data_IF_025548505400
#
_entry.id   IF_025548505400
#
_cell.length_a   1.000
_cell.length_b   1.000
_cell.length_c   1.000
_cell.angle_alpha   90.00
_cell.angle_beta   90.00
_cell.angle_gamma   90.00
#
_symmetry.space_group_name_H-M   'P 1'
#
loop_
_entity.id
_entity.type
_entity.pdbx_description
1 polymer ?
#
# COMPACT_ATOMS: atom_id res chain seq x y z
N UNK A 1 -15.88 4.04 -28.11
CA UNK A 1 -15.89 4.00 -29.01
C UNK A 1 -16.98 2.66 -29.26
N UNK A 2 -17.28 2.34 -30.30
CA UNK A 2 -17.97 0.46 -30.34
C UNK A 2 -17.45 -0.41 -30.80
N UNK A 3 -17.83 -1.75 -30.34
CA UNK A 3 -16.65 -2.90 -30.97
C UNK A 3 -16.55 -3.18 -32.40
N UNK A 4 -15.68 -3.44 -32.64
CA UNK A 4 -15.84 -3.49 -34.53
C UNK A 4 -15.67 -2.11 -34.87
N UNK A 5 -15.40 -1.06 -34.45
CA UNK A 5 -15.39 0.29 -35.27
C UNK A 5 -14.47 0.63 -35.34
N UNK A 6 -13.57 1.77 -35.98
CA UNK A 6 -12.62 2.60 -36.02
C UNK A 6 -12.67 3.80 -35.63
N UNK A 7 -12.11 4.00 -34.39
CA UNK A 7 -11.93 5.52 -34.74
C UNK A 7 -10.79 6.47 -34.49
N UNK A 8 -10.47 7.59 -35.06
CA UNK A 8 -9.67 8.07 -35.18
C UNK A 8 -9.68 9.48 -34.66
N UNK A 9 -8.54 10.21 -34.45
CA UNK A 9 -8.33 11.70 -34.20
C UNK A 9 -7.39 12.23 -34.92
N UNK A 10 -7.12 13.69 -34.87
CA UNK A 10 -5.96 14.02 -35.51
C UNK A 10 -5.72 15.69 -34.91
N UNK A 11 -4.63 15.69 -34.38
CA UNK A 11 -4.15 16.61 -33.98
C UNK A 11 -2.50 17.36 -34.91
N UNK A 12 -2.45 18.17 -34.79
CA UNK A 12 -1.29 19.11 -36.04
C UNK A 12 -0.04 19.09 -34.66
N UNK A 13 1.24 18.86 -35.41
CA UNK A 13 2.61 18.84 -34.34
C UNK A 13 3.39 19.62 -35.28
N UNK A 14 4.40 20.26 -35.01
CA UNK A 14 5.85 20.72 -35.41
C UNK A 14 6.72 19.49 -35.67
N UNK A 15 7.75 20.07 -36.91
CA UNK A 15 9.19 19.29 -37.30
C UNK A 15 9.40 19.25 -35.79
N UNK A 16 10.41 17.66 -35.38
CA UNK A 16 11.14 17.27 -34.58
C UNK A 16 10.70 17.52 -32.93
N UNK A 17 9.55 17.26 -33.02
CA UNK A 17 8.57 17.07 -31.58
C UNK A 17 9.18 15.47 -31.81
N UNK A 18 9.38 15.20 -30.31
CA UNK A 18 9.29 13.74 -29.55
C UNK A 18 7.98 13.78 -29.01
N UNK A 19 7.03 12.46 -29.33
CA UNK A 19 5.86 12.48 -29.29
C UNK A 19 5.81 11.18 -28.55
N UNK A 20 5.17 11.67 -27.17
CA UNK A 20 5.20 10.09 -26.42
C UNK A 20 3.74 10.03 -26.15
N UNK A 21 3.26 9.10 -25.79
CA UNK A 21 2.40 8.91 -24.82
C UNK A 21 2.01 7.11 -24.06
N UNK A 22 1.06 7.56 -23.75
CA UNK A 22 0.11 5.77 -23.52
C UNK A 22 -1.22 5.80 -23.34
N UNK A 23 -1.43 4.47 -23.56
CA UNK A 23 -3.03 4.08 -23.89
C UNK A 23 -3.42 3.03 -22.95
N UNK A 24 -4.56 3.01 -22.57
CA UNK A 24 -5.32 1.97 -22.03
C UNK A 24 -6.60 1.62 -21.93
N UNK A 25 -6.97 0.33 -21.86
CA UNK A 25 -8.24 0.18 -21.98
C UNK A 25 -9.31 0.26 -20.58
N UNK A 26 -9.93 1.05 -20.31
CA UNK A 26 -10.69 1.34 -19.20
C UNK A 26 -11.87 0.24 -18.85
N UNK A 27 -12.69 0.03 -19.90
CA UNK A 27 -13.91 -0.63 -19.91
C UNK A 27 -14.06 -1.45 -21.42
N UNK A 28 -14.06 -2.63 -21.08
CA UNK A 28 -14.30 -3.76 -22.27
C UNK A 28 -13.17 -5.19 -22.05
N UNK A 29 -14.03 -6.01 -22.53
CA UNK A 29 -12.68 -7.29 -22.76
C UNK A 29 -12.43 -7.59 -23.90
N UNK A 30 -11.66 -6.61 -24.77
CA UNK A 30 -11.47 -6.57 -26.49
C UNK A 30 -10.18 -6.11 -26.51
N UNK A 31 -9.16 -6.47 -27.42
CA UNK A 31 -7.69 -6.25 -27.85
C UNK A 31 -8.38 -5.08 -28.35
N UNK A 32 -7.36 -3.97 -28.72
CA UNK A 32 -7.27 -2.69 -29.25
C UNK A 32 -5.56 -3.01 -30.00
N UNK A 33 -6.25 -2.37 -31.63
CA UNK A 33 -4.70 -2.03 -32.62
C UNK A 33 -4.55 -0.72 -32.42
N UNK A 34 -3.44 -0.22 -31.91
CA UNK A 34 -3.23 1.02 -32.35
C UNK A 34 -2.64 1.81 -33.70
N UNK A 35 -2.72 2.72 -34.54
CA UNK A 35 -2.17 3.11 -35.76
C UNK A 35 -1.84 4.42 -35.86
N UNK A 36 0.01 5.20 -35.63
CA UNK A 36 -0.48 6.33 -36.20
C UNK A 36 -0.10 6.65 -37.01
N UNK A 37 -0.53 7.63 -38.18
CA UNK A 37 -0.41 7.82 -39.17
C UNK A 37 0.28 9.47 -39.68
N UNK A 38 1.62 10.16 -40.19
CA UNK A 38 2.45 11.09 -40.50
C UNK A 38 1.36 11.39 -40.68
N UNK A 39 1.44 12.80 -41.42
CA UNK A 39 0.23 13.86 -42.49
C UNK A 39 0.34 13.24 -44.03
N UNK A 40 1.65 12.31 -44.57
CA UNK A 40 1.37 11.79 -45.34
C UNK A 40 0.98 10.28 -45.78
N UNK A 41 0.30 10.26 -44.89
CA UNK A 41 -0.71 8.96 -44.70
C UNK A 41 0.44 7.44 -44.62
N UNK A 42 2.02 7.93 -44.00
CA UNK A 42 2.75 6.77 -44.01
C UNK A 42 2.35 6.31 -42.63
N UNK A 43 2.37 4.79 -42.14
CA UNK A 43 2.61 4.57 -40.88
C UNK A 43 3.93 4.41 -39.74
N UNK A 44 3.52 5.54 -39.02
CA UNK A 44 5.35 6.01 -37.99
C UNK A 44 5.01 4.64 -37.06
N UNK A 45 3.69 3.97 -36.66
CA UNK A 45 3.81 2.93 -35.59
C UNK A 45 2.32 2.41 -35.45
N UNK A 46 2.55 1.10 -35.16
CA UNK A 46 1.62 -0.19 -35.45
C UNK A 46 1.69 -0.86 -33.66
N UNK A 47 0.61 -0.75 -33.37
CA UNK A 47 0.69 -1.79 -31.98
C UNK A 47 -0.51 -2.96 -32.20
N UNK A 48 -0.73 -4.11 -32.29
CA UNK A 48 -1.85 -4.70 -32.82
C UNK A 48 -2.06 -5.86 -31.69
N UNK A 49 -3.44 -6.06 -30.80
CA UNK A 49 -3.98 -7.31 -30.03
C UNK A 49 -3.48 -6.69 -28.57
N UNK A 50 -3.48 -5.30 -27.93
CA UNK A 50 -2.71 -5.24 -26.44
C UNK A 50 -4.20 -4.22 -26.11
N UNK A 51 -3.74 -4.27 -24.75
CA UNK A 51 -4.37 -4.06 -23.47
C UNK A 51 -4.55 -2.51 -23.34
N UNK A 52 -2.73 -2.33 -22.88
CA UNK A 52 -2.03 -1.41 -22.47
C UNK A 52 -0.74 -1.19 -23.57
N UNK A 53 -0.37 -0.05 -23.79
CA UNK A 53 0.83 -0.41 -24.41
C UNK A 53 1.47 1.29 -24.09
N UNK A 54 2.91 1.96 -24.39
CA UNK A 54 3.52 3.45 -24.30
C UNK A 54 3.82 3.02 -25.71
N UNK A 55 4.24 4.50 -26.32
CA UNK A 55 4.82 4.92 -27.84
C UNK A 55 5.56 6.09 -27.62
N UNK A 56 7.06 6.17 -28.21
CA UNK A 56 7.78 6.94 -28.18
C UNK A 56 7.53 7.31 -29.94
N UNK A 57 7.61 8.23 -30.70
CA UNK A 57 7.98 8.72 -31.89
C UNK A 57 9.06 9.90 -32.20
N UNK A 58 9.62 9.98 -33.28
CA UNK A 58 10.46 11.05 -33.29
C UNK A 58 9.43 11.68 -34.33
N UNK A 59 8.94 13.24 -34.65
CA UNK A 59 7.88 14.00 -35.32
C UNK A 59 9.23 14.40 -36.24
N UNK A 60 9.58 13.51 -38.19
CA UNK A 60 10.10 14.29 -39.06
C UNK A 60 9.55 15.02 -39.81
N UNK A 61 8.07 15.68 -39.53
CA UNK A 61 7.57 17.02 -40.51
C UNK A 61 6.64 17.26 -39.57
N UNK A 62 6.21 18.66 -39.85
CA UNK A 62 5.18 19.44 -39.60
C UNK A 62 4.28 18.81 -40.31
N UNK A 63 2.62 18.88 -39.51
CA UNK A 63 1.84 18.68 -40.00
C UNK A 63 0.35 17.92 -38.71
N UNK A 64 -0.88 17.58 -39.46
CA UNK A 64 -1.81 16.91 -38.98
C UNK A 64 -1.32 15.05 -38.75
N UNK A 65 -1.22 14.79 -37.75
CA UNK A 65 -0.77 13.35 -37.42
C UNK A 65 -2.16 12.75 -36.66
N UNK A 66 -2.32 11.54 -37.25
CA UNK A 66 -3.51 10.74 -37.12
C UNK A 66 -3.49 9.75 -36.52
N UNK A 67 -4.18 9.41 -34.81
CA UNK A 67 -3.74 8.63 -34.12
C UNK A 67 -5.25 7.64 -34.43
N UNK A 68 -5.32 6.28 -35.15
CA UNK A 68 -6.42 5.36 -35.21
C UNK A 68 -6.05 4.38 -33.79
N UNK A 69 -7.32 3.73 -33.05
CA UNK A 69 -7.80 2.81 -32.40
C UNK A 69 -8.91 2.59 -33.12
N UNK A 70 -8.64 0.27 -33.22
CA UNK A 70 -9.60 -0.25 -34.23
C UNK A 70 -9.33 -1.57 -32.52
N UNK A 71 -10.67 -1.83 -32.80
CA UNK A 71 -11.08 -2.69 -31.73
C UNK A 71 -11.50 -4.02 -32.19
N UNK A 72 -10.76 -5.41 -32.14
CA UNK A 72 -11.13 -6.71 -32.62
C UNK A 72 -11.81 -7.25 -31.57
N UNK A 73 -12.92 -8.26 -32.04
CA UNK A 73 -13.89 -9.03 -31.22
C UNK A 73 -12.87 -10.21 -31.10
N UNK A 74 -12.56 -10.41 -29.64
CA UNK A 74 -11.95 -12.17 -29.22
C UNK A 74 -12.84 -13.15 -29.59
N UNK A 75 -12.73 -14.44 -30.65
CA UNK A 75 -13.69 -15.39 -30.88
C UNK A 75 -14.36 -15.84 -29.84
N UNK A 76 -14.35 -15.72 -28.69
CA UNK A 76 -14.64 -16.15 -27.42
C UNK A 76 -15.15 -15.49 -26.21
N UNK A 77 -15.63 -14.34 -27.08
CA UNK A 77 -16.38 -13.13 -26.33
C UNK A 77 -17.99 -12.79 -26.90
N UNK A 78 -18.30 -13.22 -25.66
CA UNK A 78 -19.91 -13.73 -25.91
C UNK A 78 -20.67 -11.78 -25.48
N UNK A 79 -20.35 -11.17 -25.43
CA UNK A 79 -20.46 -9.83 -24.74
C UNK A 79 -21.03 -8.92 -26.73
N UNK A 80 -22.38 -8.94 -26.80
CA UNK A 80 -22.91 -8.50 -27.84
C UNK A 80 -22.97 -7.14 -27.40
N UNK A 81 -22.21 -6.30 -28.28
CA UNK A 81 -22.50 -4.72 -28.26
C UNK A 81 -21.94 -3.61 -27.14
N UNK A 82 -20.74 -4.23 -26.34
CA UNK A 82 -19.95 -3.81 -25.40
C UNK A 82 -19.32 -2.07 -25.99
N UNK A 83 -19.39 -0.82 -24.89
CA UNK A 83 -19.29 0.45 -25.24
C UNK A 83 -17.40 0.04 -24.60
N UNK A 84 -16.49 0.82 -25.34
CA UNK A 84 -15.25 0.13 -25.37
C UNK A 84 -14.68 1.81 -24.83
N UNK A 85 -14.00 2.09 -23.60
CA UNK A 85 -13.76 3.32 -22.90
C UNK A 85 -12.26 3.40 -23.14
N UNK A 86 -11.16 3.76 -24.16
CA UNK A 86 -10.02 4.17 -23.86
C UNK A 86 -9.38 5.22 -23.11
N UNK A 87 -8.33 5.15 -22.19
CA UNK A 87 -7.92 6.28 -21.81
C UNK A 87 -6.65 6.74 -22.10
N UNK A 88 -6.27 8.11 -22.57
CA UNK A 88 -5.28 8.17 -23.78
C UNK A 88 -4.28 9.15 -22.80
N UNK A 89 -3.51 9.67 -23.00
CA UNK A 89 -2.64 10.49 -22.55
C UNK A 89 -1.39 10.69 -23.91
N UNK A 90 -1.14 11.81 -24.80
CA UNK A 90 -0.26 12.04 -25.57
C UNK A 90 0.07 13.72 -25.02
N UNK A 91 2.07 13.08 -24.63
CA UNK A 91 2.77 14.77 -24.44
C UNK A 91 3.45 14.96 -25.84
N UNK A 92 3.62 16.30 -26.69
CA UNK A 92 4.46 16.46 -27.63
C UNK A 92 5.68 17.17 -27.17
N UNK A 93 6.64 16.62 -26.69
CA UNK A 93 7.86 17.49 -26.38
C UNK A 93 8.60 17.73 -27.73
N UNK A 94 8.81 19.29 -27.94
CA UNK A 94 10.06 19.89 -28.64
C UNK A 94 11.09 19.20 -28.24
N UNK A 95 11.88 18.24 -29.17
CA UNK A 95 13.29 18.32 -28.80
C UNK A 95 14.09 19.06 -29.31
N UNK A 96 14.01 20.08 -28.06
CA UNK A 96 15.38 21.00 -28.16
C UNK A 96 16.54 20.00 -28.12
N UNK A 97 17.34 19.33 -28.79
CA UNK A 97 18.59 19.22 -29.12
C UNK A 97 19.72 20.01 -28.85
N UNK A 98 19.03 20.74 -28.12
CA UNK A 98 19.72 22.09 -27.50
C UNK A 98 20.16 21.49 -26.44
N UNK A 99 21.21 20.72 -26.17
CA UNK A 99 22.40 20.39 -24.85
C UNK A 99 22.50 21.99 -25.00
N UNK A 100 21.76 22.66 -24.07
CA UNK A 100 22.08 24.00 -24.12
C UNK A 100 23.45 24.67 -24.00
N UNK A 101 23.76 24.99 -25.05
CA UNK A 101 25.15 25.87 -25.82
C UNK A 101 25.01 27.22 -25.94
N UNK A 102 24.26 27.80 -24.91
CA UNK A 102 24.03 29.16 -24.27
C UNK A 102 24.44 29.38 -22.94
N UNK A 103 25.37 28.99 -22.28
CA UNK A 103 25.66 29.75 -21.49
C UNK A 103 27.25 29.43 -22.17
N UNK A 104 28.02 29.99 -22.96
CA UNK A 104 28.97 30.24 -23.49
C UNK A 104 29.55 31.34 -24.14
N UNK A 105 29.28 32.14 -23.25
CA UNK A 105 29.99 33.81 -23.18
C UNK A 105 29.70 34.17 -21.71
N UNK A 106 29.39 33.81 -20.75
CA UNK A 106 30.54 34.18 -19.34
C UNK A 106 30.66 32.86 -18.81
N UNK A 107 31.89 32.60 -18.56
CA UNK A 107 32.52 31.54 -17.56
C UNK A 107 31.88 31.70 -16.22
N UNK A 108 30.53 30.58 -16.20
CA UNK A 108 29.91 30.30 -15.24
C UNK A 108 30.59 29.61 -14.43
N UNK A 109 30.67 30.22 -13.14
CA UNK A 109 32.03 29.71 -12.12
C UNK A 109 31.53 28.22 -11.62
N UNK A 110 32.74 27.42 -11.14
CA UNK A 110 32.53 25.79 -11.25
C UNK A 110 31.64 25.67 -9.66
N UNK A 111 31.03 27.03 -9.22
CA UNK A 111 30.59 26.63 -7.28
C UNK A 111 28.63 26.72 -8.25
N UNK A 112 28.46 26.87 -9.47
CA UNK A 112 27.06 27.32 -9.89
C UNK A 112 26.59 25.46 -10.49
N UNK A 113 27.24 25.10 -10.65
CA UNK A 113 27.49 23.51 -11.49
C UNK A 113 27.35 22.47 -10.22
N UNK A 114 28.02 22.93 -9.01
CA UNK A 114 27.60 22.23 -7.57
C UNK A 114 26.55 22.45 -7.15
N UNK A 115 25.90 23.66 -7.26
CA UNK A 115 24.59 23.88 -6.89
C UNK A 115 23.35 23.10 -7.76
N UNK A 116 23.66 23.29 -8.45
CA UNK A 116 22.44 22.36 -9.70
C UNK A 116 22.38 20.94 -9.51
N UNK A 117 23.58 20.30 -9.58
CA UNK A 117 23.92 18.99 -8.90
C UNK A 117 23.09 18.68 -7.32
N UNK A 118 23.26 19.64 -6.58
CA UNK A 118 22.67 19.24 -5.39
C UNK A 118 21.25 19.58 -5.55
N UNK A 119 20.64 20.07 -6.32
CA UNK A 119 19.24 20.73 -6.13
C UNK A 119 19.29 19.56 -6.82
N UNK A 120 19.35 18.64 -7.96
CA UNK A 120 19.13 17.31 -8.80
C UNK A 120 18.70 16.21 -7.76
N UNK A 121 19.76 16.38 -6.90
CA UNK A 121 20.15 15.00 -5.60
C UNK A 121 18.70 15.29 -4.34
N UNK A 122 18.36 16.51 -3.97
CA UNK A 122 17.47 16.76 -3.23
C UNK A 122 16.20 17.07 -3.90
N UNK A 123 15.97 16.61 -5.18
CA UNK A 123 14.79 16.66 -5.84
C UNK A 123 14.82 14.99 -5.72
N UNK A 124 15.60 14.01 -6.16
CA UNK A 124 15.34 12.95 -5.83
C UNK A 124 15.02 12.31 -4.36
N UNK A 125 15.76 12.65 -3.44
CA UNK A 125 15.48 12.44 -2.12
C UNK A 125 13.79 12.87 -1.55
N UNK A 126 13.79 14.11 -2.06
CA UNK A 126 11.96 14.44 -1.79
C UNK A 126 11.48 13.59 -2.46
N UNK A 127 11.68 13.27 -3.74
CA UNK A 127 10.46 11.82 -4.19
C UNK A 127 10.76 10.33 -3.31
N UNK A 128 11.49 10.10 -2.83
CA UNK A 128 11.82 9.01 -2.12
C UNK A 128 11.07 9.28 -0.98
N UNK A 129 11.28 10.33 -0.45
CA UNK A 129 10.88 11.01 0.79
C UNK A 129 9.01 10.59 0.93
N UNK A 130 8.47 11.38 -0.14
CA UNK A 130 7.18 11.59 -0.14
C UNK A 130 6.73 10.18 -0.75
N UNK A 131 7.56 9.03 -1.15
CA UNK A 131 6.89 7.65 -1.50
C UNK A 131 7.49 6.90 0.00
N UNK A 132 8.29 6.91 1.01
CA UNK A 132 8.17 6.46 2.09
C UNK A 132 7.29 7.32 2.98
N UNK A 133 6.69 8.39 2.94
CA UNK A 133 5.80 8.94 3.72
C UNK A 133 4.71 8.16 3.16
N UNK A 134 4.04 7.97 2.10
CA UNK A 134 2.86 7.61 1.84
C UNK A 134 2.71 6.24 2.01
N UNK A 135 3.73 5.34 1.86
CA UNK A 135 3.53 3.93 2.64
C UNK A 135 3.56 4.23 4.20
N UNK A 136 4.38 5.14 4.33
CA UNK A 136 4.57 4.86 6.17
C UNK A 136 2.77 5.28 6.76
N UNK A 137 2.11 5.92 6.38
CA UNK A 137 0.76 6.24 5.69
C UNK A 137 -0.53 5.29 6.00
N UNK A 138 -0.15 4.47 4.77
CA UNK A 138 -0.55 2.69 5.19
C UNK A 138 -0.27 1.98 5.90
N UNK A 139 0.99 2.42 6.77
CA UNK A 139 1.05 1.03 7.85
C UNK A 139 0.73 1.90 9.02
N UNK A 140 0.56 2.66 9.04
CA UNK A 140 0.13 3.56 10.47
C UNK A 140 -0.71 3.24 11.56
N UNK A 141 -1.91 3.25 10.28
CA UNK A 141 -3.38 2.98 10.63
C UNK A 141 -3.74 1.60 11.06
N UNK A 142 -2.68 0.32 10.63
CA UNK A 142 -3.04 -0.73 10.86
C UNK A 142 -1.89 -0.86 12.42
N UNK A 143 -0.78 -0.38 12.71
CA UNK A 143 0.08 -0.24 13.59
C UNK A 143 -0.93 0.53 14.69
N UNK A 144 -1.87 1.29 14.54
CA UNK A 144 -2.22 1.71 15.51
C UNK A 144 -3.69 1.46 16.03
N UNK A 145 -4.18 0.69 15.28
CA UNK A 145 -5.82 -0.39 16.02
C UNK A 145 -4.99 -1.78 16.44
N UNK A 146 -4.06 -1.88 16.25
CA UNK A 146 -3.56 -3.52 16.53
C UNK A 146 -2.78 -2.99 18.22
N UNK A 147 -2.06 -2.05 18.61
CA UNK A 147 -1.87 -1.65 19.58
C UNK A 147 -2.81 -1.30 20.64
N UNK A 148 -3.77 -0.57 20.33
CA UNK A 148 -4.80 0.09 20.77
C UNK A 148 -5.75 -1.74 21.57
N UNK A 149 -5.79 -2.08 20.04
CA UNK A 149 -6.58 -3.86 20.87
C UNK A 149 -5.39 -4.84 21.36
N UNK A 150 -4.42 -5.06 21.79
CA UNK A 150 -3.27 -5.67 22.33
C UNK A 150 -3.26 -4.74 23.62
N UNK A 151 -3.31 -3.96 24.02
CA UNK A 151 -3.40 -2.98 25.04
C UNK A 151 -4.65 -3.29 26.05
N UNK A 152 -6.01 -3.06 25.48
CA UNK A 152 -6.76 -3.38 26.15
C UNK A 152 -7.03 -5.12 26.72
N UNK A 153 -6.53 -6.48 26.12
CA UNK A 153 -6.09 -7.51 26.57
C UNK A 153 -5.17 -7.84 27.55
N UNK A 154 -3.94 -6.85 27.25
CA UNK A 154 -3.44 -6.60 28.71
C UNK A 154 -3.60 -5.94 30.02
N UNK A 155 -4.43 -5.32 29.69
CA UNK A 155 -5.33 -4.71 30.68
C UNK A 155 -6.20 -5.62 31.46
N UNK A 156 -7.15 -6.15 30.42
CA UNK A 156 -8.06 -7.55 30.73
C UNK A 156 -7.29 -8.40 31.64
N UNK A 157 -5.91 -9.47 31.15
CA UNK A 157 -5.52 -10.39 31.84
C UNK A 157 -4.57 -9.74 33.52
N UNK A 158 -4.57 -8.31 33.21
CA UNK A 158 -3.31 -7.94 34.77
C UNK A 158 -5.30 -7.59 35.87
N UNK A 159 -6.15 -7.48 35.35
CA UNK A 159 -7.56 -7.42 36.24
C UNK A 159 -7.61 -8.98 36.75
N UNK A 160 -7.70 -9.57 35.98
CA UNK A 160 -7.98 -11.06 36.08
C UNK A 160 -6.98 -11.76 37.00
N UNK A 161 -5.57 -11.75 37.23
CA UNK A 161 -5.07 -12.23 37.78
C UNK A 161 -5.08 -11.23 39.50
N UNK A 162 -5.29 -9.90 39.29
CA UNK A 162 -5.71 -8.93 40.38
C UNK A 162 -7.20 -9.35 41.53
N UNK A 163 -8.27 -10.00 40.30
CA UNK A 163 -9.36 -10.47 40.79
C UNK A 163 -8.68 -11.78 41.78
N UNK A 164 -7.65 -12.62 40.98
CA UNK A 164 -7.58 -14.01 41.73
C UNK A 164 -6.95 -13.84 42.58
N UNK A 165 -6.00 -12.60 42.74
CA UNK A 165 -5.00 -12.12 44.27
C UNK A 165 -5.85 -11.77 44.88
N UNK A 166 -7.09 -11.12 44.70
CA UNK A 166 -7.75 -10.49 46.03
C UNK A 166 -8.32 -11.34 46.50
N UNK A 167 -9.30 -11.95 45.67
CA UNK A 167 -9.94 -13.68 46.27
C UNK A 167 -9.40 -14.29 47.22
N UNK A 168 -7.78 -14.59 46.81
CA UNK A 168 -6.84 -15.34 47.98
C UNK A 168 -6.69 -14.55 49.01
N UNK A 169 -6.51 -13.40 49.02
CA UNK A 169 -6.50 -12.61 50.48
C UNK A 169 -7.51 -12.66 51.13
N UNK A 170 -8.70 -12.69 50.74
CA UNK A 170 -9.99 -12.89 51.44
C UNK A 170 -9.73 -14.24 52.15
N UNK A 171 -9.60 -15.12 51.87
CA UNK A 171 -10.13 -16.80 52.26
C UNK A 171 -8.70 -16.92 53.37
N UNK A 172 -6.92 -16.36 52.94
CA UNK A 172 -6.10 -16.31 53.73
C UNK A 172 -6.69 -15.63 55.02
N UNK A 173 -6.96 -14.43 54.89
CA UNK A 173 -7.61 -13.64 55.94
C UNK A 173 -8.35 -14.84 56.85
N UNK A 174 -9.64 -15.34 56.18
CA UNK A 174 -10.49 -15.61 56.80
C UNK A 174 -9.97 -16.93 57.68
N UNK A 175 -9.30 -17.63 56.90
CA UNK A 175 -8.26 -18.86 57.74
C UNK A 175 -7.53 -18.28 58.75
N UNK A 176 -6.56 -17.40 58.89
CA UNK A 176 -5.94 -16.60 59.85
C UNK A 176 -6.67 -16.35 60.87
N UNK A 177 -7.81 -15.90 60.92
CA UNK A 177 -9.33 -15.49 61.27
C UNK A 177 -9.49 -16.62 62.31
N UNK A 178 -9.93 -17.42 61.78
CA UNK A 178 -10.37 -19.15 62.16
C UNK A 178 -9.42 -19.55 62.79
N UNK A 179 -8.08 -19.61 62.70
CA UNK A 179 -6.75 -20.19 63.11
C UNK A 179 -6.45 -19.49 64.35
N UNK A 180 -6.59 -18.05 64.63
CA UNK A 180 -6.39 -16.81 65.57
C UNK A 180 -7.71 -17.73 66.90
N UNK A 181 -8.72 -17.85 66.59
CA UNK A 181 -9.94 -17.88 67.03
C UNK A 181 -9.80 -19.31 67.86
N UNK A 182 -9.34 -20.24 67.69
CA UNK A 182 -8.68 -21.48 67.75
C UNK A 182 -8.14 -21.42 68.69
N UNK A 183 -6.53 -20.71 68.09
CA UNK A 183 -5.26 -20.82 69.02
C UNK A 183 -5.35 -19.47 70.22
N UNK A 184 -6.19 -19.37 70.58
CA UNK A 184 -6.57 -18.29 71.82
C UNK A 184 -6.04 -19.46 72.95
N UNK A 185 -6.33 -20.98 72.29
CA UNK A 185 -5.50 -21.71 73.92
C UNK A 185 -4.54 -22.71 73.56
N UNK A 186 -3.70 -22.88 72.63
CA UNK A 186 -2.67 -22.87 72.76
C UNK A 186 -1.61 -22.45 72.13
N UNK A 187 -0.30 -22.30 72.87
CA UNK A 187 0.86 -21.54 72.58
C UNK A 187 1.81 -22.73 72.29
N UNK A 188 2.86 -22.62 71.02
CA UNK A 188 3.66 -23.12 70.81
C UNK A 188 3.85 -24.38 70.05
N UNK A 189 4.10 -24.72 68.53
CA UNK A 189 5.19 -25.23 68.16
C UNK A 189 4.99 -24.53 66.73
N UNK A 190 6.32 -23.60 66.66
CA UNK A 190 6.79 -23.28 65.33
C UNK A 190 7.20 -24.25 64.52
N UNK A 191 6.42 -24.30 63.30
CA UNK A 191 7.47 -25.09 61.70
C UNK A 191 6.80 -24.39 60.98
N UNK A 192 7.42 -23.23 60.70
CA UNK A 192 6.70 -22.46 59.24
C UNK A 192 7.01 -23.19 58.04
N UNK A 193 6.41 -24.38 57.84
CA UNK A 193 6.50 -24.86 56.49
C UNK A 193 5.92 -23.97 55.12
N UNK A 194 7.77 -23.45 54.60
CA UNK A 194 7.34 -22.70 53.54
C UNK A 194 5.79 -22.71 52.39
N UNK A 195 5.09 -22.01 52.29
CA UNK A 195 4.05 -21.77 51.59
C UNK A 195 4.46 -22.06 49.86
N UNK A 196 4.50 -22.82 49.36
CA UNK A 196 4.54 -23.46 47.77
C UNK A 196 3.78 -23.02 47.16
N UNK A 197 4.00 -22.58 46.43
CA UNK A 197 3.24 -21.72 44.96
C UNK A 197 2.26 -22.53 44.41
N UNK A 198 2.30 -24.07 44.75
CA UNK A 198 1.91 -25.04 44.04
C UNK A 198 0.63 -25.57 44.52
N UNK A 199 0.21 -25.09 46.03
CA UNK A 199 -1.14 -25.40 46.43
C UNK A 199 -2.28 -24.95 46.50
N UNK A 200 -2.49 -23.74 45.10
CA UNK A 200 -3.62 -23.06 45.15
C UNK A 200 -4.56 -23.70 44.05
N UNK A 201 -4.07 -24.62 43.63
CA UNK A 201 -5.34 -24.82 42.65
C UNK A 201 -5.33 -26.40 41.94
N UNK A 202 -6.11 -27.41 42.23
CA UNK A 202 -6.49 -28.44 42.19
C UNK A 202 -5.86 -28.70 40.16
N UNK A 203 -5.32 -29.68 39.95
CA UNK A 203 -4.15 -29.57 38.83
C UNK A 203 -4.85 -29.17 37.36
N UNK A 204 -5.92 -29.83 37.70
CA UNK A 204 -6.73 -29.61 36.60
C UNK A 204 -7.66 -28.49 36.04
N UNK A 205 -7.68 -27.42 37.11
CA UNK A 205 -8.44 -26.20 36.55
C UNK A 205 -7.24 -25.10 36.34
N UNK A 206 -5.88 -25.24 37.08
CA UNK A 206 -5.07 -24.76 36.10
C UNK A 206 -4.58 -24.94 34.79
N UNK A 207 -4.76 -26.51 34.67
CA UNK A 207 -4.72 -26.71 33.30
C UNK A 207 -5.41 -26.32 32.80
N UNK A 208 -6.57 -26.31 32.75
CA UNK A 208 -8.06 -25.82 31.94
C UNK A 208 -7.88 -24.17 31.55
N UNK A 209 -7.41 -23.44 32.98
CA UNK A 209 -7.33 -22.31 32.41
C UNK A 209 -5.91 -21.73 31.98
N UNK A 210 -5.20 -22.85 32.12
CA UNK A 210 -3.48 -22.26 30.99
C UNK A 210 -3.98 -22.54 29.50
N UNK A 211 -4.72 -23.75 29.28
CA UNK A 211 -5.45 -24.42 28.47
C UNK A 211 -6.13 -23.37 27.67
N UNK A 212 -7.18 -22.57 28.06
CA UNK A 212 -8.05 -21.60 27.60
C UNK A 212 -7.61 -20.07 27.16
N UNK A 213 -6.60 -19.44 28.54
CA UNK A 213 -5.81 -18.74 28.20
C UNK A 213 -5.05 -18.81 26.52
N UNK A 214 -4.23 -20.22 26.26
CA UNK A 214 -3.71 -20.46 25.19
C UNK A 214 -4.04 -20.74 24.15
N UNK A 215 -5.75 -21.22 23.99
CA UNK A 215 -6.60 -21.23 23.15
C UNK A 215 -7.24 -19.65 22.77
N UNK A 216 -7.32 -19.06 23.44
CA UNK A 216 -7.59 -17.38 23.60
C UNK A 216 -5.99 -16.79 22.70
N UNK A 217 -5.35 -16.82 22.95
CA UNK A 217 -4.14 -16.51 22.50
C UNK A 217 -3.68 -16.64 21.05
N UNK A 218 -4.07 -18.17 20.80
CA UNK A 218 -3.74 -18.64 19.45
C UNK A 218 -4.78 -18.50 18.72
N UNK A 219 -6.04 -18.26 18.90
CA UNK A 219 -6.94 -18.08 18.35
C UNK A 219 -6.58 -16.48 18.06
N UNK A 220 -6.59 -15.66 19.16
CA UNK A 220 -5.89 -13.81 18.66
C UNK A 220 -5.05 -13.91 17.62
N UNK A 221 -3.66 -15.00 18.18
CA UNK A 221 -2.61 -14.97 16.60
C UNK A 221 -3.38 -14.99 14.99
N UNK A 222 -3.59 -16.08 14.95
CA UNK A 222 -4.78 -16.66 14.15
C UNK A 222 -6.03 -15.79 13.53
N UNK A 223 -6.27 -14.67 14.33
CA UNK A 223 -7.65 -13.68 13.97
C UNK A 223 -6.33 -12.71 13.25
N UNK A 224 -5.62 -12.19 14.10
CA UNK A 224 -4.00 -11.08 13.57
C UNK A 224 -3.48 -12.00 12.18
N UNK A 225 -2.81 -12.75 11.98
CA UNK A 225 -2.96 -13.02 11.15
C UNK A 225 -3.70 -13.00 10.11
N UNK A 226 -4.72 -13.61 9.85
CA UNK A 226 -6.02 -13.43 9.01
C UNK A 226 -5.85 -11.67 8.89
N UNK A 227 -6.33 -11.08 9.41
CA UNK A 227 -6.61 -9.71 9.20
C UNK A 227 -5.59 -8.99 8.63
N UNK A 228 -4.21 -9.81 8.87
CA UNK A 228 -3.04 -9.19 8.06
C UNK A 228 -3.33 -10.00 6.33
N UNK A 229 -3.68 -11.08 6.29
CA UNK A 229 -3.93 -11.32 4.69
C UNK A 229 -4.81 -10.46 4.25
N UNK A 230 -6.17 -9.96 5.14
CA UNK A 230 -7.39 -9.68 4.45
C UNK A 230 -6.89 -8.05 3.88
N UNK A 231 -5.95 -7.42 4.34
CA UNK A 231 -5.70 -6.04 3.97
C UNK A 231 -5.14 -5.79 2.35
N UNK A 232 -6.56 -5.74 1.74
CA UNK A 232 -5.59 -5.33 0.48
C UNK A 232 -4.86 -4.46 0.12
N UNK A 233 -3.26 -5.35 -0.33
CA UNK A 233 -2.43 -4.40 -1.17
C UNK A 233 -3.29 -3.25 -2.25
N UNK A 234 -3.60 -2.45 -1.63
CA UNK A 234 -4.01 -0.90 -2.00
C UNK A 234 -2.80 -1.02 -3.31
N UNK A 235 -3.29 -0.88 -4.34
CA UNK A 235 -3.10 -0.78 -5.88
C UNK A 235 -2.74 0.45 -5.81
N UNK A 236 -1.53 0.94 -5.87
CA UNK A 236 -1.10 2.03 -5.90
C UNK A 236 -2.09 3.03 -6.58
N UNK A 237 -2.48 4.05 -6.87
CA UNK A 237 -2.82 5.17 -7.49
C UNK A 237 -2.42 6.24 -7.59
N UNK A 238 -1.36 6.86 -8.42
CA UNK A 238 -0.64 7.84 -8.31
C UNK A 238 -1.62 9.27 -8.37
N UNK A 239 -1.89 9.78 -7.03
CA UNK A 239 -2.10 11.20 -7.16
C UNK A 239 -1.29 12.21 -7.57
N UNK A 240 -2.21 12.88 -9.06
CA UNK A 240 -1.52 13.84 -10.32
C UNK A 240 -1.27 14.76 -8.77
N UNK A 241 0.18 15.30 -8.43
CA UNK A 241 0.13 16.50 -7.81
C UNK A 241 -0.34 17.64 -8.45
N UNK A 242 -1.15 18.25 -7.25
CA UNK A 242 -1.59 20.07 -8.05
C UNK A 242 -0.38 20.54 -8.27
N UNK A 243 -0.40 21.50 -9.49
CA UNK A 243 0.64 22.52 -9.51
C UNK A 243 -0.10 23.50 -8.60
N UNK A 244 0.34 23.87 -7.85
CA UNK A 244 0.32 25.91 -6.78
C UNK A 244 0.86 26.70 -7.66
N UNK A 245 0.03 27.66 -8.14
CA UNK A 245 0.07 28.94 -8.73
C UNK A 245 1.40 29.72 -7.77
#
# INVERSE_FOLDING_TARGET
MKLSEEKCFSEPYEIDTLLTGYFKLVKGSSVISMIIYDPHKKVLFQKNGVTESKFAVQLEKSGDYKFCFTSRRQIYSTTFGGLLKIELEIRGDRSQNEMSPELETESVNPIEKEIIQMEQMVKQIKKYLDYSKEREEAMRDTSESTNARVLWFLILSLCILFATHCDQTEETIYESKRKRLFLGDLKETEEVQGFTFTDYWDSSVISAFIISVFLLVVLFIIICCLFKLQTPKRTFKPTRGKKDD
#
